data_IF_782593678844
#
_entry.id   IF_782593678844
#
_cell.length_a   1.000
_cell.length_b   1.000
_cell.length_c   1.000
_cell.angle_alpha   90.00
_cell.angle_beta   90.00
_cell.angle_gamma   90.00
#
_symmetry.space_group_name_H-M   'P 1'
#
loop_
_entity.id
_entity.type
_entity.pdbx_description
1 polymer ?
#
# COMPACT_ATOMS: atom_id res chain seq x y z
N UNK A 1 -4.65 15.07 -39.39
CA UNK A 1 -4.72 14.07 -39.97
C UNK A 1 -3.64 13.51 -39.05
N UNK A 2 -2.52 13.24 -39.54
CA UNK A 2 -1.82 12.39 -39.11
C UNK A 2 -1.59 12.33 -37.64
N UNK A 3 -2.17 13.36 -37.04
CA UNK A 3 -1.85 13.39 -35.75
C UNK A 3 -2.55 12.39 -35.07
N UNK A 4 -3.77 12.07 -35.24
CA UNK A 4 -4.38 11.61 -34.97
C UNK A 4 -3.95 9.68 -35.40
N UNK A 5 -3.29 10.17 -36.52
CA UNK A 5 -3.00 8.65 -36.64
C UNK A 5 -2.16 8.23 -35.42
N UNK A 6 -1.29 8.99 -35.31
CA UNK A 6 -0.27 8.47 -34.39
C UNK A 6 -0.64 8.00 -33.39
N UNK A 7 -1.71 8.39 -32.41
CA UNK A 7 -2.42 7.96 -31.29
C UNK A 7 -2.92 6.65 -31.35
N UNK A 8 -3.10 6.50 -32.17
CA UNK A 8 -3.88 5.11 -32.13
C UNK A 8 -3.01 4.36 -32.31
N UNK A 9 -2.33 4.01 -33.66
CA UNK A 9 -1.23 2.97 -33.68
C UNK A 9 -0.57 2.45 -32.55
N UNK A 10 -0.39 2.80 -31.81
CA UNK A 10 0.42 3.07 -30.42
C UNK A 10 -0.43 2.10 -29.63
N UNK A 11 -1.23 2.18 -30.00
CA UNK A 11 -2.91 1.73 -28.76
C UNK A 11 -2.46 0.29 -28.64
N UNK A 12 -2.45 -1.08 -29.32
CA UNK A 12 -2.22 -2.31 -28.93
C UNK A 12 -1.26 -2.41 -28.47
N UNK A 13 -0.05 -2.31 -28.83
CA UNK A 13 1.31 -2.99 -28.57
C UNK A 13 1.48 -2.30 -27.71
N UNK A 14 1.30 -0.89 -27.55
CA UNK A 14 1.72 -0.11 -26.70
C UNK A 14 1.21 -0.14 -25.15
N UNK A 15 -0.28 -0.50 -25.56
CA UNK A 15 -1.08 -0.59 -24.45
C UNK A 15 -0.83 -2.01 -23.91
N UNK A 16 -0.75 -2.92 -24.53
CA UNK A 16 -0.08 -4.41 -23.95
C UNK A 16 1.55 -4.33 -23.12
N UNK A 17 2.10 -3.68 -23.52
CA UNK A 17 3.58 -3.20 -22.92
C UNK A 17 3.37 -2.29 -21.74
N UNK A 18 2.44 -1.14 -21.81
CA UNK A 18 2.15 -0.66 -20.82
C UNK A 18 1.11 -1.44 -19.33
N UNK A 19 0.69 -2.32 -19.72
CA UNK A 19 -0.41 -2.98 -19.08
C UNK A 19 0.94 -3.82 -18.15
N UNK A 20 1.64 -4.45 -19.08
CA UNK A 20 2.87 -5.21 -18.00
C UNK A 20 3.87 -4.23 -17.29
N UNK A 21 4.63 -3.36 -17.54
CA UNK A 21 5.03 -2.21 -17.05
C UNK A 21 3.96 -1.46 -15.93
N UNK A 22 3.00 -1.56 -15.90
CA UNK A 22 2.17 -0.84 -15.02
C UNK A 22 2.29 -1.47 -13.33
N UNK A 23 2.38 -2.71 -13.01
CA UNK A 23 2.71 -3.26 -12.01
C UNK A 23 3.86 -2.58 -11.54
N UNK A 24 4.81 -2.10 -12.28
CA UNK A 24 6.10 -1.99 -11.63
C UNK A 24 5.48 -0.39 -11.09
N UNK A 25 4.81 0.22 -11.49
CA UNK A 25 4.40 1.50 -10.90
C UNK A 25 3.29 1.53 -9.43
N UNK A 26 2.84 0.04 -9.68
CA UNK A 26 1.93 -0.33 -8.55
C UNK A 26 2.60 -0.89 -7.74
N UNK A 27 3.74 -1.35 -7.58
CA UNK A 27 4.57 -1.93 -7.02
C UNK A 27 5.33 -1.09 -6.28
N UNK A 28 5.68 0.14 -6.79
CA UNK A 28 6.38 1.66 -6.18
C UNK A 28 4.88 2.39 -5.29
N UNK A 29 3.71 2.36 -5.53
CA UNK A 29 2.61 2.97 -5.03
C UNK A 29 2.72 2.00 -3.67
N UNK A 30 2.73 0.78 -3.54
CA UNK A 30 2.13 -0.03 -2.25
C UNK A 30 3.74 0.01 -1.29
N UNK A 31 4.54 0.29 -2.07
CA UNK A 31 5.87 0.24 -1.06
C UNK A 31 5.90 1.66 -0.59
N UNK A 32 5.41 2.64 -1.26
CA UNK A 32 5.69 3.81 -0.33
C UNK A 32 4.38 4.13 1.09
N UNK A 33 3.28 3.64 0.03
CA UNK A 33 2.10 3.36 1.40
C UNK A 33 2.67 2.55 2.34
N UNK A 34 3.66 1.08 2.44
CA UNK A 34 3.91 0.39 3.47
C UNK A 34 4.82 1.39 4.13
N UNK A 35 5.66 1.90 3.60
CA UNK A 35 6.54 2.65 4.08
C UNK A 35 5.65 3.42 4.88
N UNK A 36 5.11 4.48 4.44
CA UNK A 36 4.57 5.29 5.17
C UNK A 36 3.38 5.11 6.50
N UNK A 37 3.17 3.79 6.43
CA UNK A 37 2.28 3.35 7.29
C UNK A 37 3.54 2.71 8.68
N UNK A 38 4.37 2.13 8.00
CA UNK A 38 5.35 1.24 9.06
C UNK A 38 5.59 2.68 9.79
N UNK A 39 6.50 3.98 9.43
CA UNK A 39 6.74 4.76 9.79
C UNK A 39 5.83 5.47 11.09
N UNK A 40 4.74 5.49 10.75
CA UNK A 40 3.23 5.78 11.99
C UNK A 40 3.83 4.71 13.15
N UNK A 41 3.78 3.46 12.57
CA UNK A 41 3.77 2.31 13.73
C UNK A 41 5.11 2.49 14.39
N UNK A 42 5.96 2.70 13.58
CA UNK A 42 7.65 2.78 14.37
C UNK A 42 7.83 4.26 15.35
N UNK A 43 7.34 5.05 14.72
CA UNK A 43 7.09 6.50 15.38
C UNK A 43 6.27 6.21 16.63
N UNK A 44 5.28 5.47 16.64
CA UNK A 44 3.92 4.63 17.91
C UNK A 44 3.20 6.27 17.41
N UNK A 45 3.18 6.89 16.32
CA UNK A 45 1.77 7.67 16.05
C UNK A 45 0.67 6.57 15.67
N UNK A 46 0.90 5.23 16.06
CA UNK A 46 -0.29 4.54 15.62
C UNK A 46 0.00 3.62 16.58
N UNK A 47 -0.45 3.01 17.83
CA UNK A 47 -0.24 2.32 18.68
C UNK A 47 -0.97 0.60 18.58
N UNK A 48 -0.10 -0.45 19.40
CA UNK A 48 -0.85 -1.34 19.12
C UNK A 48 -1.83 -1.96 19.92
N UNK A 49 -2.90 -2.56 18.78
CA UNK A 49 -4.44 -2.64 19.08
C UNK A 49 -5.05 -1.86 18.09
N UNK A 50 -4.45 -0.35 18.16
CA UNK A 50 -5.23 0.69 17.28
C UNK A 50 -5.66 -0.07 15.67
N UNK A 51 -6.64 0.28 15.33
CA UNK A 51 -7.07 0.17 13.88
C UNK A 51 -6.46 0.95 13.14
N UNK A 52 -5.97 0.87 11.92
CA UNK A 52 -5.67 1.74 11.03
C UNK A 52 -6.67 2.22 10.28
N UNK A 53 -6.98 3.03 9.74
CA UNK A 53 -8.21 3.31 8.73
C UNK A 53 -8.61 2.49 7.80
N UNK A 54 -9.77 2.57 7.24
CA UNK A 54 -10.23 1.22 6.56
C UNK A 54 -9.41 1.19 5.17
N UNK A 55 -9.37 1.13 4.15
CA UNK A 55 -9.09 0.42 2.92
C UNK A 55 -9.64 1.45 1.87
N UNK A 56 -10.35 1.62 2.11
CA UNK A 56 -11.25 2.85 1.40
C UNK A 56 -10.90 4.72 1.97
N UNK A 57 -10.27 4.41 3.50
CA UNK A 57 -10.26 5.94 3.74
C UNK A 57 -8.53 5.93 3.72
N UNK A 58 -7.90 5.08 3.60
CA UNK A 58 -6.17 4.91 3.35
C UNK A 58 -6.04 5.17 2.01
N UNK A 59 -7.43 4.82 0.74
CA UNK A 59 -7.11 5.00 -0.70
C UNK A 59 -7.01 5.79 -1.04
N UNK A 60 -8.47 6.85 -0.01
CA UNK A 60 -8.49 8.06 -0.41
C UNK A 60 -7.54 8.99 0.02
N UNK A 61 -6.61 8.91 1.14
CA UNK A 61 -5.70 9.48 1.58
C UNK A 61 -4.72 9.45 1.15
N UNK A 62 -4.42 8.80 0.55
CA UNK A 62 -2.77 8.21 -0.30
C UNK A 62 -3.30 8.57 -1.74
N UNK A 63 -4.51 8.40 -2.10
CA UNK A 63 -4.73 8.58 -3.75
C UNK A 63 -4.60 7.49 -4.52
N UNK A 64 -4.34 6.43 -4.17
CA UNK A 64 -4.64 5.49 -4.91
C UNK A 64 -5.29 4.07 -4.57
N UNK A 65 -5.01 3.42 -5.61
CA UNK A 65 -6.41 2.09 -5.64
C UNK A 65 -6.53 1.28 -4.08
N UNK A 66 -7.76 0.42 -4.33
CA UNK A 66 -7.70 -0.19 -2.92
C UNK A 66 -6.86 -1.29 -3.01
N UNK A 67 -6.32 -2.00 -4.43
CA UNK A 67 -5.74 -2.68 -4.76
C UNK A 67 -4.25 -2.48 -4.04
N UNK A 68 -4.09 -1.54 -4.19
CA UNK A 68 -2.65 -0.94 -4.07
C UNK A 68 -2.53 -1.19 -2.26
N UNK A 69 -3.47 -0.45 -1.48
CA UNK A 69 -3.47 -0.28 -0.03
C UNK A 69 -3.49 -1.61 0.76
N UNK A 70 -4.27 -2.73 -0.58
CA UNK A 70 -4.45 -4.31 0.44
C UNK A 70 -2.92 -4.70 0.31
N UNK A 71 -2.17 -4.52 -1.21
CA UNK A 71 -0.64 -4.90 -1.38
C UNK A 71 -0.04 -4.54 0.04
N UNK A 72 -0.11 -3.36 0.18
CA UNK A 72 0.70 -2.25 1.21
C UNK A 72 0.53 -2.72 2.72
N UNK A 73 -0.75 -2.99 2.95
CA UNK A 73 -1.24 -3.87 4.42
C UNK A 73 -0.68 -5.37 4.36
N UNK A 74 -0.58 -6.19 2.71
CA UNK A 74 0.45 -7.63 2.99
C UNK A 74 1.63 -7.69 3.47
N UNK A 75 1.91 -6.84 3.00
CA UNK A 75 3.63 -6.36 3.33
C UNK A 75 3.87 -5.96 4.53
N UNK A 76 2.74 -5.26 5.02
CA UNK A 76 2.64 -5.23 6.70
C UNK A 76 2.21 -6.31 7.73
N UNK A 77 1.47 -7.17 6.77
CA UNK A 77 1.62 -8.38 7.49
C UNK A 77 2.64 -9.12 7.85
N UNK A 78 3.08 -9.36 6.68
CA UNK A 78 4.06 -10.08 6.40
C UNK A 78 5.39 -9.57 7.32
N UNK A 79 5.78 -8.30 7.63
CA UNK A 79 6.17 -8.02 8.96
C UNK A 79 5.90 -8.14 10.22
N UNK A 80 4.79 -8.95 10.13
CA UNK A 80 4.40 -8.88 11.60
C UNK A 80 3.97 -7.79 12.16
N UNK A 81 3.94 -6.53 11.52
CA UNK A 81 3.58 -5.55 12.10
C UNK A 81 1.99 -5.03 12.62
N UNK A 82 1.06 -5.53 11.21
CA UNK A 82 -0.34 -5.62 11.62
C UNK A 82 -0.97 -6.88 11.10
N UNK A 83 -2.29 -7.08 11.43
CA UNK A 83 -2.98 -8.07 11.16
C UNK A 83 -4.44 -7.62 10.87
N UNK A 84 -4.90 -8.68 9.96
CA UNK A 84 -6.37 -8.13 9.32
C UNK A 84 -7.18 -9.28 10.32
N UNK A 85 -8.39 -8.31 11.02
CA UNK A 85 -9.17 -9.38 11.92
C UNK A 85 -10.88 -8.98 11.19
N UNK A 86 -11.46 -10.26 10.89
CA UNK A 86 -12.80 -10.18 10.08
C UNK A 86 -14.20 -9.54 11.34
N UNK A 87 -15.17 -10.05 10.61
CA UNK A 87 -16.06 -9.80 11.24
C UNK A 87 -17.07 -8.13 11.63
N UNK A 88 -17.31 -7.82 12.32
CA UNK A 88 -18.11 -6.91 12.81
C UNK A 88 -17.15 -5.36 13.08
N UNK A 89 -16.54 -5.84 13.99
CA UNK A 89 -15.09 -5.20 14.76
C UNK A 89 -14.17 -5.42 14.18
N UNK A 90 -14.29 -5.67 12.74
CA UNK A 90 -12.57 -6.30 12.03
C UNK A 90 -12.01 -4.83 11.43
N UNK A 91 -10.91 -5.25 10.98
CA UNK A 91 -10.14 -4.00 10.29
C UNK A 91 -8.85 -4.17 10.18
N UNK A 92 -7.67 -3.49 10.05
CA UNK A 92 -6.35 -3.91 10.51
C UNK A 92 -5.33 -3.01 11.48
N UNK A 93 -5.23 -4.02 12.33
CA UNK A 93 -4.86 -3.30 13.61
C UNK A 93 -3.01 -3.86 13.60
N UNK A 94 -2.82 -2.65 14.61
CA UNK A 94 -1.28 -2.83 15.06
C UNK A 94 -0.65 -3.67 15.90
N UNK A 95 -0.11 -4.42 16.00
CA UNK A 95 0.54 -5.64 16.37
C UNK A 95 1.18 -5.05 17.83
N UNK A 96 1.51 -5.51 18.66
CA UNK A 96 2.36 -5.25 19.64
C UNK A 96 3.87 -5.46 19.42
N UNK A 97 4.99 -4.84 19.65
CA UNK A 97 6.42 -5.24 18.86
C UNK A 97 7.04 -4.61 20.25
N UNK A 98 8.25 -5.50 20.54
CA UNK A 98 9.09 -4.56 21.48
C UNK A 98 9.84 -3.51 21.22
N UNK A 99 9.74 -2.37 22.09
CA UNK A 99 10.49 -1.15 21.85
C UNK A 99 11.86 -1.80 20.76
N UNK A 100 12.89 -2.45 21.26
CA UNK A 100 14.01 -2.47 20.88
C UNK A 100 13.82 -2.97 19.17
N UNK A 101 12.99 -3.93 18.59
CA UNK A 101 12.75 -4.80 17.51
C UNK A 101 12.42 -3.70 16.45
N UNK A 102 11.82 -3.16 17.29
CA UNK A 102 10.74 -1.63 16.11
C UNK A 102 12.03 -0.56 15.80
N UNK A 103 12.63 0.08 16.97
CA UNK A 103 13.96 0.61 16.96
C UNK A 103 14.29 0.44 15.71
N UNK A 104 14.94 -0.90 15.95
CA UNK A 104 16.39 -1.44 15.03
C UNK A 104 15.78 -0.87 13.36
N UNK A 105 14.39 -1.53 12.89
CA UNK A 105 13.90 -1.09 11.91
C UNK A 105 14.64 0.16 11.51
N UNK A 106 14.20 0.76 12.20
CA UNK A 106 14.22 2.43 11.59
C UNK A 106 15.61 3.07 12.04
N UNK A 107 16.52 2.56 12.59
CA UNK A 107 17.84 2.73 12.96
C UNK A 107 18.44 2.52 11.78
#
# INVERSE_FOLDING_TARGET
MASKASSPPVTSAAQDVAATLEPIAQLRAHEYVAEQLRRQIGLRMVLPDDGLPSERELSGLFGVGRATVQAAIRLLEAERLVETRRGRNGGTFVLAHDEDDLAQDYL
#
